data_IF_361993512658
#
_entry.id   IF_361993512658
#
_cell.length_a   1.000
_cell.length_b   1.000
_cell.length_c   1.000
_cell.angle_alpha   90.00
_cell.angle_beta   90.00
_cell.angle_gamma   90.00
#
_symmetry.space_group_name_H-M   'P 1'
#
loop_
_entity.id
_entity.type
_entity.pdbx_description
1 polymer ?
#
# COMPACT_ATOMS: atom_id res chain seq x y z
N UNK A 1 2.53 11.89 24.23
CA UNK A 1 0.73 11.26 24.15
C UNK A 1 0.64 10.84 22.77
N UNK A 2 0.66 9.64 22.65
CA UNK A 2 0.60 9.12 20.78
C UNK A 2 -0.54 8.69 20.68
N UNK A 3 -0.70 9.78 19.75
CA UNK A 3 -2.25 10.48 18.91
C UNK A 3 -2.18 8.81 18.23
N UNK A 4 -3.30 8.00 18.37
CA UNK A 4 -3.20 6.69 17.37
C UNK A 4 -4.05 7.46 16.41
N UNK A 5 -3.42 7.55 15.13
CA UNK A 5 -4.63 7.69 13.91
C UNK A 5 -5.22 6.71 13.28
N UNK A 6 -6.59 6.99 13.69
CA UNK A 6 -7.36 5.59 13.18
C UNK A 6 -6.91 5.49 11.53
N UNK A 7 -6.33 4.79 10.79
CA UNK A 7 -6.04 4.41 9.72
C UNK A 7 -7.33 3.48 8.98
N UNK A 8 -8.32 4.58 9.09
CA UNK A 8 -9.48 3.33 8.40
C UNK A 8 -9.37 2.99 6.62
N UNK A 9 -8.20 2.06 6.60
CA UNK A 9 -8.16 2.29 5.31
C UNK A 9 -8.89 0.80 4.62
N UNK A 10 -10.43 0.90 4.17
CA UNK A 10 -10.69 -0.18 2.85
C UNK A 10 -10.27 0.49 1.75
N UNK A 11 -9.03 -0.61 1.35
CA UNK A 11 -8.31 -0.17 0.00
C UNK A 11 -9.01 -0.75 -1.21
N UNK A 12 -9.84 -0.81 -1.53
CA UNK A 12 -10.59 -0.94 -2.78
C UNK A 12 -10.46 -0.10 -3.93
N UNK A 13 -9.55 -0.20 -4.43
CA UNK A 13 -8.99 0.19 -5.80
C UNK A 13 -10.09 0.00 -6.78
N UNK A 14 -10.68 1.14 -6.91
CA UNK A 14 -12.58 0.91 -7.41
C UNK A 14 -11.55 1.92 -8.25
N UNK A 15 -11.45 1.36 -9.88
CA UNK A 15 -11.80 1.87 -11.28
C UNK A 15 -13.12 2.34 -11.47
N UNK A 16 -13.77 3.54 -10.47
CA UNK A 16 -14.74 4.01 -11.22
C UNK A 16 -14.30 4.90 -11.67
N UNK A 17 -14.40 5.43 -13.47
CA UNK A 17 -14.58 6.28 -14.28
C UNK A 17 -15.76 7.33 -13.56
N UNK A 18 -15.09 8.20 -13.30
CA UNK A 18 -15.80 9.76 -13.08
C UNK A 18 -15.80 10.68 -12.25
N UNK A 19 -14.29 11.24 -11.98
CA UNK A 19 -14.40 12.54 -11.00
C UNK A 19 -13.43 12.80 -10.08
N UNK A 20 -12.84 13.92 -10.46
CA UNK A 20 -11.42 14.54 -9.86
C UNK A 20 -11.18 14.43 -8.30
N UNK A 21 -11.00 13.25 -7.75
CA UNK A 21 -10.16 13.10 -6.24
C UNK A 21 -10.15 11.74 -6.04
N UNK A 22 -9.45 10.72 -6.88
CA UNK A 22 -9.17 9.37 -6.49
C UNK A 22 -7.68 10.21 -6.09
N UNK A 23 -7.28 9.81 -4.63
CA UNK A 23 -5.83 9.23 -3.74
C UNK A 23 -4.68 8.75 -4.97
N UNK A 24 -4.52 9.64 -6.71
CA UNK A 24 -3.79 8.37 -7.00
C UNK A 24 -2.38 8.96 -6.92
N UNK A 25 -2.02 7.50 -5.87
CA UNK A 25 -0.46 7.75 -5.41
C UNK A 25 0.52 8.17 -7.02
N UNK A 26 1.06 8.72 -7.23
CA UNK A 26 2.12 9.12 -8.06
C UNK A 26 3.46 8.47 -8.19
N UNK A 27 3.81 7.74 -9.17
CA UNK A 27 5.33 7.04 -9.18
C UNK A 27 6.55 8.34 -9.34
N UNK A 28 7.08 8.05 -8.26
CA UNK A 28 8.72 9.23 -8.41
C UNK A 28 9.55 8.41 -8.27
N UNK A 29 10.92 9.29 -8.80
CA UNK A 29 12.39 8.33 -8.53
C UNK A 29 12.97 8.56 -7.00
N UNK A 30 13.50 8.13 -7.15
CA UNK A 30 14.40 7.90 -5.95
C UNK A 30 14.75 8.94 -5.23
N UNK A 31 15.45 10.44 -6.48
CA UNK A 31 15.85 11.26 -5.69
C UNK A 31 14.45 12.09 -5.14
N UNK A 32 13.49 11.99 -5.44
CA UNK A 32 12.03 12.88 -4.86
C UNK A 32 11.79 12.34 -3.47
N UNK A 33 12.11 10.58 -2.95
CA UNK A 33 11.81 10.41 -1.72
C UNK A 33 13.02 11.30 -1.12
N UNK A 34 12.37 11.54 0.58
CA UNK A 34 12.87 12.28 0.96
C UNK A 34 13.95 10.91 1.71
N UNK A 35 15.57 11.53 2.37
CA UNK A 35 16.62 10.91 2.98
C UNK A 35 16.19 10.05 3.63
N UNK A 36 15.38 10.70 4.77
CA UNK A 36 14.67 9.87 6.39
C UNK A 36 14.33 8.77 5.39
N UNK A 37 13.22 8.19 4.73
CA UNK A 37 12.55 7.52 4.18
C UNK A 37 13.48 6.83 3.42
N UNK A 38 14.77 6.75 2.63
CA UNK A 38 15.73 5.62 2.18
C UNK A 38 16.28 4.87 3.40
N UNK A 39 16.61 6.01 4.18
CA UNK A 39 17.80 5.62 5.22
C UNK A 39 17.14 4.86 5.71
N UNK A 40 15.37 4.55 5.93
CA UNK A 40 14.95 4.14 7.31
C UNK A 40 14.62 2.69 6.12
N UNK A 41 14.59 2.58 4.99
CA UNK A 41 14.11 1.47 3.99
C UNK A 41 14.78 0.89 3.66
N UNK A 42 16.38 1.49 3.50
CA UNK A 42 17.42 0.80 3.30
C UNK A 42 18.27 -0.24 4.73
N UNK A 43 18.08 0.50 5.38
CA UNK A 43 18.71 0.06 6.55
C UNK A 43 17.59 -1.11 7.50
N UNK A 44 16.37 -1.35 6.95
CA UNK A 44 15.35 -2.78 7.22
C UNK A 44 15.33 -3.87 6.29
N UNK A 45 15.20 -3.19 4.76
CA UNK A 45 15.61 -3.97 4.04
C UNK A 45 16.29 -4.57 2.90
N UNK A 46 17.30 -4.83 3.64
CA UNK A 46 18.63 -4.62 2.28
C UNK A 46 18.73 -5.56 1.36
N UNK A 47 18.02 -6.47 1.53
CA UNK A 47 17.82 -7.31 0.09
C UNK A 47 16.53 -7.10 -0.50
N UNK A 48 15.73 -6.33 -0.61
CA UNK A 48 14.84 -5.35 -1.53
C UNK A 48 15.55 -5.47 -2.23
N UNK A 49 14.44 -6.20 -3.55
CA UNK A 49 15.07 -5.71 -5.35
C UNK A 49 13.57 -5.20 -5.79
N UNK A 50 13.68 -5.16 -7.14
CA UNK A 50 12.35 -4.52 -7.92
C UNK A 50 12.10 -3.31 -6.93
N UNK A 51 12.55 -2.18 -6.52
CA UNK A 51 12.27 -1.05 -5.24
C UNK A 51 11.42 0.04 -6.48
N UNK A 52 10.49 0.27 -6.04
CA UNK A 52 9.42 1.20 -7.01
C UNK A 52 8.84 2.24 -6.09
N UNK A 53 8.78 3.53 -6.29
CA UNK A 53 8.18 4.38 -4.88
C UNK A 53 6.98 5.61 -5.52
N UNK A 54 6.48 5.45 -4.75
CA UNK A 54 5.26 5.97 -4.69
C UNK A 54 5.13 7.21 -4.09
N UNK A 55 4.48 8.23 -4.70
CA UNK A 55 4.32 9.94 -3.08
C UNK A 55 2.56 9.80 -3.57
N UNK A 56 2.32 10.01 -2.01
CA UNK A 56 0.89 10.07 -1.97
C UNK A 56 0.72 11.34 -0.84
N UNK A 57 -0.74 11.69 -0.86
CA UNK A 57 -1.20 12.65 0.16
C UNK A 57 -2.29 12.05 1.10
N UNK A 58 -2.22 12.08 2.60
CA UNK A 58 -2.91 11.38 3.47
C UNK A 58 -3.23 12.46 4.48
N UNK A 59 -4.27 13.48 4.75
CA UNK A 59 -4.53 14.59 5.78
C UNK A 59 -3.78 15.49 4.69
N UNK A 60 -3.41 15.71 3.81
CA UNK A 60 -2.77 17.07 3.15
C UNK A 60 -1.56 17.22 3.85
N UNK A 61 -0.84 15.92 4.20
CA UNK A 61 0.63 15.29 4.58
C UNK A 61 0.94 14.56 3.28
N UNK A 62 2.73 14.68 2.70
CA UNK A 62 3.26 13.97 2.24
C UNK A 62 3.24 12.78 2.69
N UNK A 63 2.83 11.72 1.91
CA UNK A 63 3.41 10.20 2.79
C UNK A 63 4.20 9.26 1.48
N UNK A 64 4.99 8.61 1.43
CA UNK A 64 5.85 7.92 0.64
C UNK A 64 6.14 6.27 0.57
N UNK A 65 5.21 5.60 -0.31
CA UNK A 65 5.41 4.51 -0.71
C UNK A 65 6.08 3.87 -1.09
N UNK A 66 7.21 2.48 -0.73
CA UNK A 66 8.11 1.83 -1.48
C UNK A 66 7.25 0.60 -1.42
N UNK A 67 7.36 0.07 -2.96
CA UNK A 67 6.72 -1.43 -2.72
C UNK A 67 8.37 -2.14 -3.47
N UNK A 68 8.60 -3.37 -3.20
CA UNK A 68 9.71 -3.99 -3.28
C UNK A 68 9.38 -5.55 -3.13
N UNK A 69 10.06 -6.64 -3.81
CA UNK A 69 9.93 -7.61 -3.89
C UNK A 69 11.15 -8.23 -2.77
N UNK A 70 10.52 -9.10 -2.08
CA UNK A 70 11.88 -9.93 -1.25
C UNK A 70 11.23 -11.34 -1.00
N UNK A 71 12.65 -12.36 -1.41
CA UNK A 71 12.19 -13.76 -1.11
C UNK A 71 10.66 -14.37 -1.93
N UNK A 72 10.59 -13.50 -2.97
CA UNK A 72 9.66 -14.02 -3.83
C UNK A 72 8.31 -13.34 -3.76
N UNK A 73 8.40 -12.52 -2.66
CA UNK A 73 6.84 -11.27 -1.88
C UNK A 73 7.63 -10.36 -2.30
N UNK A 74 5.91 -9.61 -3.03
CA UNK A 74 5.99 -8.10 -3.27
C UNK A 74 5.27 -7.71 -2.04
N UNK A 75 5.96 -6.37 -1.32
CA UNK A 75 5.54 -5.91 0.31
C UNK A 75 5.81 -4.43 -0.28
N UNK A 76 4.65 -3.71 0.14
CA UNK A 76 4.57 -1.93 0.09
C UNK A 76 4.99 -1.80 1.46
N UNK A 77 5.31 -0.75 1.97
CA UNK A 77 5.28 0.03 2.97
C UNK A 77 5.44 2.07 2.78
N UNK A 78 4.15 1.87 3.27
CA UNK A 78 4.20 3.46 4.02
C UNK A 78 4.60 4.43 4.73
N UNK A 79 5.40 5.29 4.47
CA UNK A 79 5.68 6.07 5.23
C UNK A 79 5.52 7.50 5.46
N UNK A 80 5.81 7.92 6.52
CA UNK A 80 5.78 9.46 6.40
C UNK A 80 6.90 10.27 6.19
N UNK A 81 6.99 11.51 6.23
CA UNK A 81 8.01 12.54 5.20
C UNK A 81 9.30 12.27 6.34
N UNK A 82 9.42 12.02 7.61
CA UNK A 82 10.50 11.59 8.49
C UNK A 82 10.95 9.79 8.69
N UNK A 83 10.60 9.57 7.46
CA UNK A 83 11.31 7.85 7.61
C UNK A 83 9.64 7.31 8.69
N UNK A 84 8.75 7.35 9.61
CA UNK A 84 8.30 6.24 10.43
C UNK A 84 7.43 5.76 9.44
N UNK A 85 7.18 4.51 10.04
CA UNK A 85 6.15 3.37 9.45
C UNK A 85 4.84 3.83 8.97
N UNK A 86 3.77 3.86 8.66
CA UNK A 86 2.45 4.21 8.62
C UNK A 86 1.75 2.85 8.57
N UNK A 87 1.94 1.88 7.57
CA UNK A 87 1.49 0.82 7.09
C UNK A 87 2.40 -0.19 6.50
N UNK A 88 2.42 -1.49 6.77
CA UNK A 88 3.28 -2.41 5.84
C UNK A 88 2.28 -3.55 5.31
N UNK A 89 2.48 -3.64 4.11
CA UNK A 89 1.27 -4.84 3.47
C UNK A 89 2.23 -5.74 2.44
N UNK A 90 1.39 -6.64 2.70
CA UNK A 90 2.27 -8.33 1.90
C UNK A 90 0.90 -8.48 0.53
N UNK A 91 1.39 -8.49 -0.81
CA UNK A 91 0.64 -8.64 -1.69
C UNK A 91 0.53 -10.79 -1.76
N UNK A 92 -0.76 -10.88 -1.51
CA UNK A 92 -1.33 -12.19 -1.01
C UNK A 92 -1.94 -12.63 -2.80
N UNK A 93 -1.75 -13.82 -2.79
CA UNK A 93 -2.97 -14.59 -4.02
C UNK A 93 -4.38 -14.38 -3.57
N UNK A 94 -4.90 -14.12 -4.52
CA UNK A 94 -6.42 -13.82 -3.99
C UNK A 94 -7.07 -15.31 -4.13
N UNK A 95 -6.64 -16.53 -4.32
CA UNK A 95 -6.96 -17.69 -4.43
C UNK A 95 -6.85 -18.09 -2.57
N UNK A 96 -5.63 -17.78 -1.73
CA UNK A 96 -5.15 -17.80 -0.98
C UNK A 96 -6.38 -16.75 0.16
N UNK A 97 -7.11 -16.11 0.12
CA UNK A 97 -8.31 -15.57 0.62
C UNK A 97 -8.82 -16.29 1.35
N UNK A 98 -9.30 -16.07 2.77
CA UNK A 98 -10.40 -16.59 3.73
C UNK A 98 -11.39 -16.66 3.30
N UNK A 99 -11.87 -18.44 3.37
CA UNK A 99 -13.59 -18.38 2.28
C UNK A 99 -14.58 -17.71 2.81
N UNK A 100 -14.49 -16.91 4.16
CA UNK A 100 -15.54 -15.81 4.24
C UNK A 100 -15.46 -14.39 3.27
N UNK A 101 -14.20 -14.18 3.71
CA UNK A 101 -13.95 -12.54 3.01
C UNK A 101 -13.96 -12.92 1.09
N UNK A 102 -13.90 -14.17 0.94
CA UNK A 102 -14.47 -14.11 -0.53
C UNK A 102 -15.83 -14.07 -0.95
N UNK A 103 -16.14 -14.50 -0.01
CA UNK A 103 -17.78 -15.00 0.00
C UNK A 103 -18.65 -13.36 0.29
N UNK A 104 -18.09 -13.04 0.70
CA UNK A 104 -18.15 -11.46 1.24
C UNK A 104 -18.32 -10.65 0.28
N UNK A 105 -17.36 -10.83 -0.73
CA UNK A 105 -17.01 -9.77 -1.85
C UNK A 105 -17.74 -10.68 -2.87
N UNK A 106 -18.27 -11.80 -2.97
CA UNK A 106 -19.04 -11.75 -4.20
C UNK A 106 -20.39 -11.67 -3.97
N UNK A 107 -20.78 -11.90 -2.64
CA UNK A 107 -22.25 -11.70 -2.58
C UNK A 107 -22.95 -10.25 -2.15
N UNK A 108 -21.70 -9.18 -2.05
CA UNK A 108 -22.24 -7.59 -1.40
C UNK A 108 -22.72 -6.89 -2.86
N UNK A 109 -21.88 -7.34 -4.35
CA UNK A 109 -22.59 -6.80 -5.49
C UNK A 109 -21.41 -6.97 -6.73
N UNK A 110 -20.47 -7.99 -6.58
CA UNK A 110 -19.32 -8.22 -7.65
C UNK A 110 -19.44 -9.36 -7.93
N UNK A 111 -20.51 -10.35 -7.88
CA UNK A 111 -20.21 -11.26 -9.00
C UNK A 111 -20.11 -11.53 -10.45
N UNK A 112 -19.92 -10.51 -10.96
CA UNK A 112 -18.78 -10.02 -12.33
C UNK A 112 -17.58 -9.74 -12.24
N UNK A 113 -17.17 -9.14 -11.09
CA UNK A 113 -15.84 -8.17 -10.77
C UNK A 113 -14.92 -9.84 -11.06
N UNK A 114 -13.75 -9.26 -11.23
CA UNK A 114 -12.61 -10.48 -10.98
C UNK A 114 -12.03 -9.36 -9.74
N UNK A 115 -11.53 -10.68 -9.04
CA UNK A 115 -10.36 -9.92 -7.85
C UNK A 115 -9.06 -9.91 -8.28
N UNK A 116 -8.06 -8.39 -9.07
CA UNK A 116 -7.20 -8.93 -9.19
C UNK A 116 -5.82 -8.56 -8.50
N UNK A 117 -6.27 -8.13 -6.96
CA UNK A 117 -5.42 -8.20 -6.24
C UNK A 117 -6.04 -8.61 -5.03
N UNK A 118 -5.23 -9.30 -4.19
CA UNK A 118 -5.31 -9.15 -2.40
C UNK A 118 -3.94 -8.92 -2.10
N UNK A 119 -3.97 -8.10 -0.80
CA UNK A 119 -2.90 -8.05 0.53
C UNK A 119 -3.57 -8.31 1.87
N UNK A 120 -2.53 -8.14 2.28
CA UNK A 120 -2.70 -8.59 4.02
C UNK A 120 -1.52 -7.42 4.74
N UNK A 121 -2.50 -6.81 5.27
CA UNK A 121 -2.22 -6.02 6.00
C UNK A 121 -1.16 -6.71 7.46
N UNK A 122 0.40 -5.77 7.76
CA UNK A 122 1.10 -6.47 8.95
C UNK A 122 1.12 -5.34 10.43
N UNK A 123 1.35 -6.09 10.82
CA UNK A 123 0.88 -4.96 12.42
C UNK A 123 1.96 -5.62 12.92
#
# INVERSE_FOLDING_TARGET
>A
MKTQFWITTILATLWIASGPAHASEKEVSKDQVPKAVLEAFEKTYPNAKEVEFEQGMIEGKAVYEIEYKENGREYEILYDADGEILQKEESIDVETLPEPVAQAIIAKAYSKAALEEAEKMIK
#
